data_IF_016822738516
#
_entry.id   IF_016822738516
#
_cell.length_a   1.000
_cell.length_b   1.000
_cell.length_c   1.000
_cell.angle_alpha   90.00
_cell.angle_beta   90.00
_cell.angle_gamma   90.00
#
_symmetry.space_group_name_H-M   'P 1'
#
loop_
_entity.id
_entity.type
_entity.pdbx_description
1 polymer ?
#
# COMPACT_ATOMS: atom_id res chain seq x y z
N UNK A 1 -13.44 -7.79 9.04
CA UNK A 1 -11.96 -6.63 9.46
C UNK A 1 -11.06 -7.06 8.36
N UNK A 2 -10.48 -5.99 8.02
CA UNK A 2 -9.09 -6.45 7.11
C UNK A 2 -7.71 -6.88 8.26
N UNK A 3 -7.16 -7.36 7.92
CA UNK A 3 -6.28 -7.96 8.42
C UNK A 3 -4.84 -7.35 8.89
N UNK A 4 -5.14 -5.85 7.98
CA UNK A 4 -3.76 -4.65 8.32
C UNK A 4 -3.89 -3.91 7.08
N UNK A 5 -3.65 -2.73 7.04
CA UNK A 5 -3.07 -1.89 6.28
C UNK A 5 -1.88 -1.94 5.85
N UNK A 6 -1.44 -2.19 4.42
CA UNK A 6 -0.24 -2.56 3.42
C UNK A 6 -0.03 -1.08 2.92
N UNK A 7 0.90 -0.39 3.13
CA UNK A 7 1.37 0.90 1.99
C UNK A 7 1.94 0.03 0.85
N UNK A 8 1.96 0.66 -0.21
CA UNK A 8 2.81 0.55 -1.44
C UNK A 8 3.16 1.23 -1.95
N UNK A 9 4.56 1.95 -2.59
CA UNK A 9 5.02 3.05 -3.02
C UNK A 9 5.86 2.02 -4.65
N UNK A 10 4.94 2.38 -5.83
CA UNK A 10 5.72 1.92 -7.19
C UNK A 10 5.11 3.12 -8.10
N UNK A 11 6.13 3.24 -9.12
CA UNK A 11 5.60 3.98 -10.14
C UNK A 11 4.95 3.03 -11.37
N UNK A 12 5.09 2.14 -11.11
CA UNK A 12 4.75 1.04 -12.07
C UNK A 12 2.79 0.66 -11.68
N UNK A 13 2.11 1.47 -12.48
CA UNK A 13 0.37 1.48 -12.21
C UNK A 13 0.07 -0.12 -12.56
N UNK A 14 1.00 -1.27 -13.09
CA UNK A 14 0.24 -2.66 -13.71
C UNK A 14 0.84 -3.34 -11.86
N UNK A 15 2.62 -2.63 -11.60
CA UNK A 15 2.80 -3.52 -10.33
C UNK A 15 1.80 -2.41 -9.17
N UNK A 16 1.23 -1.88 -8.95
CA UNK A 16 0.25 -1.45 -8.19
C UNK A 16 -0.79 -1.90 -8.09
N UNK A 17 -1.66 -2.19 -9.87
CA UNK A 17 -2.92 -2.91 -9.71
C UNK A 17 -2.93 -4.08 -8.93
N UNK A 18 -2.06 -4.75 -9.37
CA UNK A 18 -1.85 -6.39 -8.83
C UNK A 18 -1.71 -6.90 -7.79
N UNK A 19 -0.76 -6.07 -6.67
CA UNK A 19 -0.62 -6.05 -5.51
C UNK A 19 -1.90 -5.83 -4.82
N UNK A 20 -2.19 -4.66 -5.22
CA UNK A 20 -3.84 -3.65 -4.70
C UNK A 20 -4.61 -5.39 -4.67
N UNK A 21 -4.41 -5.53 -5.76
CA UNK A 21 -5.92 -7.02 -6.01
C UNK A 21 -5.46 -8.12 -5.37
N UNK A 22 -3.98 -8.67 -5.51
CA UNK A 22 -3.45 -9.64 -4.43
C UNK A 22 -3.64 -9.30 -2.97
N UNK A 23 -3.28 -8.51 -2.77
CA UNK A 23 -3.66 -8.06 -0.76
C UNK A 23 -4.86 -7.82 -0.67
N UNK A 24 -5.52 -7.48 -1.49
CA UNK A 24 -7.36 -7.21 -1.24
C UNK A 24 -7.81 -8.64 -1.27
N UNK A 25 -7.28 -9.62 -1.95
CA UNK A 25 -7.97 -11.15 -1.82
C UNK A 25 -7.74 -12.00 -0.47
N UNK A 26 -6.24 -11.48 -0.38
CA UNK A 26 -5.87 -12.13 0.96
C UNK A 26 -6.42 -11.24 2.45
N UNK A 27 -7.31 -10.58 2.13
CA UNK A 27 -7.86 -9.99 3.61
C UNK A 27 -7.19 -8.90 4.07
N UNK A 28 -6.49 -7.89 3.22
CA UNK A 28 -5.66 -7.10 3.59
C UNK A 28 -6.81 -5.80 3.08
N UNK A 29 -5.61 -4.25 3.84
CA UNK A 29 -6.56 -3.00 3.33
C UNK A 29 -5.00 -2.64 2.83
N UNK A 30 -4.93 -2.56 1.21
CA UNK A 30 -4.28 -2.32 0.62
C UNK A 30 -4.30 -0.44 0.16
N UNK A 31 -3.12 0.46 0.32
CA UNK A 31 -3.22 1.52 -0.26
C UNK A 31 -1.70 2.36 -1.39
N UNK A 32 -1.94 2.42 -2.29
CA UNK A 32 -1.27 2.09 -3.13
C UNK A 32 -0.74 3.80 -3.19
N UNK A 33 0.51 4.26 -3.89
CA UNK A 33 0.94 5.70 -3.97
C UNK A 33 1.61 5.35 -5.60
N UNK A 34 2.08 6.24 -6.78
CA UNK A 34 3.25 6.58 -7.36
C UNK A 34 4.37 7.34 -6.56
N UNK A 35 3.75 7.94 -5.61
CA UNK A 35 4.41 8.84 -5.07
C UNK A 35 5.05 8.24 -3.97
N UNK A 36 6.65 9.30 -3.83
CA UNK A 36 7.41 8.45 -2.57
C UNK A 36 7.02 9.55 -1.19
N UNK A 37 6.67 10.61 -1.88
CA UNK A 37 6.70 11.43 -0.58
C UNK A 37 4.97 11.37 0.03
N UNK A 38 4.02 10.88 -0.93
CA UNK A 38 3.23 10.43 -0.13
C UNK A 38 2.97 9.10 0.91
N UNK A 39 4.18 8.10 0.52
CA UNK A 39 4.24 7.50 1.34
C UNK A 39 4.85 7.78 2.55
N UNK A 40 5.63 8.79 2.56
CA UNK A 40 6.58 9.18 3.53
C UNK A 40 5.44 10.07 4.89
N UNK A 41 4.45 10.61 3.90
CA UNK A 41 3.47 11.48 4.82
C UNK A 41 2.33 10.31 5.77
N UNK A 42 2.25 9.14 5.03
CA UNK A 42 1.43 8.19 5.71
C UNK A 42 2.49 7.63 6.72
N UNK A 43 3.35 7.21 6.51
CA UNK A 43 4.51 6.73 7.25
C UNK A 43 4.27 7.54 8.66
N UNK A 44 4.38 8.70 8.34
CA UNK A 44 4.87 9.98 9.19
C UNK A 44 3.61 9.91 10.03
N UNK A 45 2.37 9.65 9.89
CA UNK A 45 1.42 10.17 10.63
C UNK A 45 0.88 8.53 11.46
N UNK A 46 1.58 7.75 10.96
CA UNK A 46 1.78 5.99 11.77
C UNK A 46 0.75 5.43 11.29
N UNK A 47 0.69 5.58 9.70
CA UNK A 47 -0.74 4.74 9.06
C UNK A 47 -0.04 3.54 8.28
N UNK A 48 -0.82 2.29 8.44
CA UNK A 48 -0.02 1.12 7.78
C UNK A 48 0.68 0.27 8.74
N UNK A 49 0.78 -0.93 8.46
CA UNK A 49 0.99 -1.93 9.13
C UNK A 49 2.48 -2.42 8.25
N UNK A 50 2.53 -2.87 7.31
CA UNK A 50 3.62 -2.77 6.41
C UNK A 50 3.84 -2.09 5.37
N UNK A 51 4.81 -1.87 4.76
CA UNK A 51 5.29 -1.03 4.20
C UNK A 51 5.79 -2.04 2.34
N UNK A 52 5.44 -1.80 1.50
CA UNK A 52 6.24 -2.59 0.20
C UNK A 52 6.50 -1.10 -0.36
N UNK A 53 8.04 -1.14 -1.13
CA UNK A 53 8.48 -0.16 -2.10
C UNK A 53 9.52 -0.59 -2.81
#
# INVERSE_FOLDING_TARGET
MARGTILIADDDTAIRTVLNQALARAGFAPRATGNAATLWRWVSQGEGDVVIT
#
